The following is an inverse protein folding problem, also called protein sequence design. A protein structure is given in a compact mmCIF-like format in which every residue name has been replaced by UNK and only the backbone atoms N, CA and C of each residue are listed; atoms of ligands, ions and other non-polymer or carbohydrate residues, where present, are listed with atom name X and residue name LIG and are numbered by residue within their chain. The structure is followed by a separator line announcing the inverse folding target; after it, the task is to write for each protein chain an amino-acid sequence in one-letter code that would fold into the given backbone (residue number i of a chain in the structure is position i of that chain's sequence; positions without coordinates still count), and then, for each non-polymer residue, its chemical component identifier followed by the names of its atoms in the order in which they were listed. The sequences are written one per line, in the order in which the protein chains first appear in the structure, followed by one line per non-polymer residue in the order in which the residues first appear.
data_IF_995485330277
#
_entry.id   IF_995485330277
#
_cell.length_a   1.000
_cell.length_b   1.000
_cell.length_c   1.000
_cell.angle_alpha   90.00
_cell.angle_beta   90.00
_cell.angle_gamma   90.00
#
_symmetry.space_group_name_H-M   'P 1'
#
loop_
_entity.id
_entity.type
_entity.pdbx_description
1 polymer ?
#
# COMPACT_ATOMS: atom_id res chain seq x y z
N UNK A 1 -7.49 -10.97 -12.61
CA UNK A 1 -7.27 -10.32 -12.75
C UNK A 1 -8.79 -9.14 -12.95
N UNK A 2 -8.82 -8.17 -12.65
CA UNK A 2 -10.09 -6.95 -12.99
C UNK A 2 -9.76 -6.30 -14.37
N UNK A 3 -10.48 -5.88 -14.96
CA UNK A 3 -10.18 -4.70 -16.23
C UNK A 3 -11.54 -4.27 -16.21
N UNK A 4 -13.03 -4.43 -15.99
CA UNK A 4 -14.08 -3.69 -15.67
C UNK A 4 -14.11 -2.42 -14.91
N UNK A 5 -14.84 -1.05 -15.36
CA UNK A 5 -14.74 -0.22 -14.32
C UNK A 5 -16.37 -0.49 -13.52
N UNK A 6 -16.10 -0.26 -12.02
CA UNK A 6 -17.08 0.02 -11.04
C UNK A 6 -17.25 -1.39 -10.02
N UNK A 7 -16.27 -2.58 -10.91
CA UNK A 7 -16.47 -3.99 -9.93
C UNK A 7 -15.86 -3.53 -8.65
N UNK A 8 -17.19 -4.54 -7.64
CA UNK A 8 -17.00 -4.70 -6.28
C UNK A 8 -16.89 -6.38 -6.20
N UNK A 9 -16.46 -6.33 -4.76
CA UNK A 9 -15.96 -7.52 -4.47
C UNK A 9 -16.21 -7.15 -2.53
N UNK A 10 -16.72 -8.17 -2.35
CA UNK A 10 -17.52 -8.04 -0.52
C UNK A 10 -16.77 -9.68 0.07
N UNK A 11 -16.57 -9.61 0.74
CA UNK A 11 -15.72 -11.00 1.97
C UNK A 11 -15.54 -12.25 1.30
N UNK A 12 -14.79 -12.07 0.10
CA UNK A 12 -13.99 -13.05 -0.38
C UNK A 12 -12.25 -13.00 -0.21
N UNK A 13 -12.12 -14.27 -0.21
CA UNK A 13 -10.58 -14.72 0.09
C UNK A 13 -9.86 -14.99 -1.59
N UNK A 14 -9.05 -14.05 -1.38
CA UNK A 14 -7.94 -14.31 -3.19
C UNK A 14 -6.94 -14.26 -3.04
N UNK A 15 -6.36 -15.94 -2.79
CA UNK A 15 -4.71 -15.68 -2.25
C UNK A 15 -4.46 -16.70 -3.74
N UNK A 16 -2.62 -16.05 -3.81
CA UNK A 16 -1.89 -16.90 -4.59
C UNK A 16 -0.66 -17.38 -3.43
N UNK A 17 -0.90 -19.22 -3.67
CA UNK A 17 0.32 -19.91 -2.56
C UNK A 17 1.55 -19.65 -3.76
N UNK A 18 1.73 -19.31 -4.22
CA UNK A 18 3.55 -19.55 -4.43
C UNK A 18 3.95 -18.87 -3.78
N UNK A 19 5.40 -19.49 -3.76
CA UNK A 19 6.91 -18.66 -3.53
C UNK A 19 7.03 -18.82 -1.62
N UNK A 20 6.18 -19.23 -1.06
CA UNK A 20 6.73 -19.72 0.29
C UNK A 20 6.80 -20.79 0.78
N UNK A 21 7.54 -21.20 1.70
CA UNK A 21 8.88 -20.73 2.01
C UNK A 21 9.86 -21.06 0.79
N UNK A 22 9.43 -21.65 -0.48
CA UNK A 22 10.54 -22.27 -1.28
C UNK A 22 11.48 -21.39 -2.26
N UNK A 23 10.40 -20.86 -3.19
CA UNK A 23 11.24 -19.87 -3.61
C UNK A 23 10.99 -18.57 -4.00
N UNK A 24 11.35 -17.56 -4.33
CA UNK A 24 11.16 -16.11 -3.97
C UNK A 24 10.42 -15.56 -5.36
N UNK A 25 9.81 -14.90 -5.94
CA UNK A 25 9.77 -14.58 -7.52
C UNK A 25 8.18 -13.68 -7.35
N UNK A 26 7.42 -12.75 -7.92
CA UNK A 26 6.49 -12.56 -7.87
C UNK A 26 5.60 -13.38 -8.03
N UNK A 27 4.07 -13.40 -7.09
CA UNK A 27 2.83 -14.15 -6.94
C UNK A 27 1.76 -13.40 -6.80
N UNK A 28 1.39 -12.86 -7.98
CA UNK A 28 0.24 -11.65 -7.92
C UNK A 28 -1.70 -12.77 -7.21
N UNK A 29 -1.80 -11.89 -6.46
CA UNK A 29 -3.15 -12.64 -5.85
C UNK A 29 -4.42 -11.95 -6.65
N UNK A 30 -4.26 -10.55 -6.93
CA UNK A 30 -5.13 -9.42 -7.40
C UNK A 30 -4.54 -8.50 -7.89
N UNK A 31 -4.92 -8.09 -9.46
CA UNK A 31 -4.78 -7.66 -10.30
C UNK A 31 -5.83 -6.46 -10.48
N UNK A 32 -5.77 -5.30 -10.67
CA UNK A 32 -6.66 -4.23 -10.78
C UNK A 32 -6.06 -2.99 -11.77
N UNK A 33 -7.07 -3.69 -13.07
CA UNK A 33 -6.48 -2.47 -13.95
C UNK A 33 -7.31 -1.86 -14.38
N UNK A 34 -8.61 -1.14 -13.97
CA UNK A 34 -9.52 -0.16 -13.88
C UNK A 34 -9.79 0.56 -13.00
N UNK A 35 -10.42 1.43 -13.42
CA UNK A 35 -10.90 2.64 -12.07
C UNK A 35 -12.80 2.42 -11.39
N UNK A 36 -12.58 2.52 -10.55
CA UNK A 36 -14.09 2.67 -9.20
C UNK A 36 -13.94 1.13 -9.16
N UNK A 37 -13.22 0.44 -8.51
CA UNK A 37 -12.81 -0.61 -7.84
C UNK A 37 -13.11 -0.97 -6.34
N UNK A 38 -13.82 -1.31 -5.86
CA UNK A 38 -14.42 -1.74 -4.33
C UNK A 38 -13.61 -3.15 -3.93
N UNK A 39 -13.11 -2.80 -2.83
CA UNK A 39 -12.93 -4.23 -2.10
C UNK A 39 -12.98 -4.07 -0.85
N UNK A 40 -14.30 -5.07 -0.03
CA UNK A 40 -14.97 -4.54 0.82
C UNK A 40 -14.80 -5.98 2.00
N UNK A 41 -13.96 -6.16 2.96
CA UNK A 41 -14.28 -7.29 3.97
C UNK A 41 -13.28 -8.27 4.12
N UNK A 42 -12.61 -7.84 2.42
CA UNK A 42 -11.94 -9.31 1.37
C UNK A 42 -10.64 -9.47 2.25
N UNK A 43 -9.57 -10.84 2.24
CA UNK A 43 -8.81 -11.07 2.27
C UNK A 43 -7.73 -11.31 0.87
N UNK A 44 -6.64 -10.63 1.36
CA UNK A 44 -6.05 -11.09 0.12
C UNK A 44 -4.72 -11.35 0.91
N UNK A 45 -4.10 -12.43 -0.03
CA UNK A 45 -2.81 -13.48 0.92
C UNK A 45 -1.74 -13.70 -0.51
N UNK A 46 -0.37 -13.51 0.39
CA UNK A 46 0.71 -14.02 -1.28
C UNK A 46 1.97 -13.49 -0.37
N UNK A 47 3.22 -13.69 -0.68
CA UNK A 47 4.25 -13.10 -0.37
C UNK A 47 4.82 -12.13 -1.53
N UNK A 48 5.53 -12.44 -2.48
CA UNK A 48 5.95 -10.74 -3.29
C UNK A 48 4.73 -10.52 -4.25
N UNK A 49 4.36 -9.57 -4.45
CA UNK A 49 3.40 -8.65 -5.49
C UNK A 49 2.36 -9.06 -5.05
N UNK A 50 1.35 -9.26 -3.88
CA UNK A 50 0.14 -10.21 -3.87
C UNK A 50 -1.18 -9.22 -4.45
N UNK A 51 -0.86 -7.78 -4.18
CA UNK A 51 -1.94 -6.54 -4.80
C UNK A 51 -1.63 -5.98 -5.89
N UNK A 52 -2.02 -6.18 -7.40
CA UNK A 52 -1.14 -5.11 -8.32
C UNK A 52 -2.56 -4.18 -8.30
N UNK A 53 -2.51 -2.75 -7.73
CA UNK A 53 -2.97 -1.65 -7.86
C UNK A 53 -2.77 -0.84 -8.92
N UNK A 54 -3.03 -1.31 -10.38
CA UNK A 54 -1.92 -0.56 -11.01
C UNK A 54 -2.89 0.45 -12.01
N UNK A 55 -4.23 0.63 -12.24
CA UNK A 55 -4.75 1.95 -12.87
C UNK A 55 -6.12 1.90 -12.40
N UNK A 56 -6.27 3.58 -12.29
CA UNK A 56 -7.93 3.97 -11.54
C UNK A 56 -7.85 4.20 -10.22
N UNK A 57 -9.00 4.66 -9.69
CA UNK A 57 -9.41 4.99 -8.71
C UNK A 57 -9.60 3.47 -7.86
N UNK A 58 -9.44 3.26 -6.47
CA UNK A 58 -9.38 2.04 -5.74
C UNK A 58 -9.59 2.35 -4.40
N UNK A 59 -10.71 1.18 -3.84
CA UNK A 59 -11.19 1.68 -2.27
C UNK A 59 -10.60 -0.01 -2.08
N UNK A 60 -10.42 -0.06 -0.76
CA UNK A 60 -9.91 -1.20 0.25
C UNK A 60 -9.86 -0.53 1.31
N UNK A 61 -11.47 -1.14 1.80
CA UNK A 61 -11.89 -1.22 2.74
C UNK A 61 -12.01 -2.46 4.05
N UNK A 62 -11.79 -2.14 5.26
CA UNK A 62 -12.15 -3.24 6.23
C UNK A 62 -11.48 -4.68 5.90
N UNK A 63 -10.60 -4.77 5.26
CA UNK A 63 -9.68 -5.85 4.40
C UNK A 63 -9.12 -6.51 5.02
N UNK A 64 -8.10 -7.16 5.17
CA UNK A 64 -6.59 -8.05 5.42
C UNK A 64 -6.20 -8.22 3.95
N UNK A 65 -4.40 -7.94 4.36
CA UNK A 65 -3.90 -7.98 3.19
C UNK A 65 -2.73 -8.25 3.45
N UNK A 66 -2.44 -9.28 2.87
CA UNK A 66 -0.60 -9.67 3.71
C UNK A 66 0.28 -9.93 2.06
N UNK A 67 1.36 -9.72 2.77
CA UNK A 67 2.61 -9.93 1.84
C UNK A 67 3.74 -9.84 2.72
N UNK A 68 5.06 -9.74 1.95
CA UNK A 68 6.59 -9.15 2.16
C UNK A 68 6.83 -8.53 1.49
N UNK A 69 7.22 -8.77 0.47
CA UNK A 69 7.82 -7.98 -0.89
C UNK A 69 7.18 -7.22 -2.10
N UNK A 70 6.95 -6.24 -1.95
CA UNK A 70 6.32 -5.08 -2.68
C UNK A 70 4.80 -5.65 -3.13
N UNK A 71 4.07 -5.59 -2.06
CA UNK A 71 2.81 -6.86 -1.87
C UNK A 71 1.56 -5.76 -2.20
N UNK A 72 1.63 -4.32 -2.05
CA UNK A 72 0.83 -3.85 -2.84
C UNK A 72 1.63 -2.89 -3.39
N UNK A 73 1.01 -2.96 -4.70
CA UNK A 73 2.39 -2.31 -5.83
C UNK A 73 1.13 -1.81 -7.36
N UNK A 74 1.83 -0.70 -8.14
CA UNK A 74 1.28 -0.71 -9.50
C UNK A 74 1.59 0.89 -9.57
N UNK A 75 1.47 1.16 -10.99
CA UNK A 75 1.68 2.32 -11.74
C UNK A 75 1.15 3.68 -11.78
N UNK A 76 -0.03 3.41 -11.78
CA UNK A 76 -1.04 4.35 -12.34
C UNK A 76 -2.53 4.60 -11.46
N UNK A 77 -2.58 4.03 -10.24
CA UNK A 77 -3.62 3.51 -10.06
C UNK A 77 -3.86 4.94 -8.95
N UNK A 78 -4.72 5.51 -8.40
CA UNK A 78 -4.97 5.91 -6.63
C UNK A 78 -5.38 5.15 -5.69
N UNK A 79 -5.23 4.55 -4.68
CA UNK A 79 -5.57 4.25 -3.95
C UNK A 79 -6.21 4.20 -2.57
N UNK A 80 -7.01 4.17 -2.42
CA UNK A 80 -7.48 4.15 -0.51
C UNK A 80 -7.39 3.30 0.06
N UNK A 81 -6.99 2.49 1.27
CA UNK A 81 -6.67 1.35 2.24
C UNK A 81 -6.89 2.14 3.24
N UNK A 82 -8.19 1.60 4.12
CA UNK A 82 -9.00 2.46 5.16
C UNK A 82 -9.22 0.46 6.21
N UNK A 83 -9.18 0.96 7.52
CA UNK A 83 -9.35 0.37 8.42
C UNK A 83 -9.01 -1.65 8.44
N UNK A 84 -7.95 -1.49 7.54
CA UNK A 84 -7.44 -2.69 7.16
C UNK A 84 -6.42 -3.54 7.99
N UNK A 85 -5.92 -4.45 8.10
CA UNK A 85 -5.34 -5.31 8.63
C UNK A 85 -4.61 -5.40 7.21
N UNK A 86 -2.58 -5.19 7.77
CA UNK A 86 -1.46 -5.35 6.73
C UNK A 86 -0.71 -6.04 7.38
N UNK A 87 -0.64 -7.20 6.94
CA UNK A 87 0.30 -8.54 7.78
C UNK A 87 0.96 -8.82 6.90
N UNK A 88 2.36 -8.51 7.25
CA UNK A 88 3.54 -8.77 6.89
C UNK A 88 4.13 -10.34 7.58
N UNK A 89 4.43 -11.21 6.24
CA UNK A 89 4.84 -12.61 7.13
C UNK A 89 6.29 -12.57 6.41
N UNK A 90 7.12 -11.95 6.24
CA UNK A 90 9.13 -11.98 6.00
C UNK A 90 9.17 -10.70 6.05
N UNK A 91 10.36 -10.62 5.62
CA UNK A 91 11.35 -9.38 5.36
C UNK A 91 10.80 -8.60 4.24
N UNK A 92 10.90 -7.10 3.94
CA UNK A 92 10.83 -7.37 2.95
C UNK A 92 10.11 -5.27 2.75
N UNK A 93 9.05 -5.09 2.47
CA UNK A 93 8.65 -3.39 1.60
C UNK A 93 7.03 -3.97 1.45
N UNK A 94 6.29 -3.22 2.57
CA UNK A 94 4.82 -3.46 2.14
C UNK A 94 4.52 -2.43 0.64
N UNK A 95 4.66 -1.21 0.79
CA UNK A 95 4.24 -0.79 -1.04
C UNK A 95 5.46 -0.90 -1.75
N UNK A 96 4.83 -0.68 -3.12
CA UNK A 96 5.88 -0.38 -4.15
C UNK A 96 5.14 0.42 -5.65
N UNK A 97 5.17 1.59 -5.13
CA UNK A 97 4.51 2.97 -5.65
C UNK A 97 5.28 3.03 -7.03
N UNK A 98 5.23 2.81 -8.31
CA UNK A 98 5.66 2.92 -9.58
C UNK A 98 4.89 3.80 -10.41
N UNK A 99 4.60 5.24 -9.75
CA UNK A 99 4.19 6.27 -9.78
C UNK A 99 5.42 6.82 -10.70
N UNK A 100 5.29 7.55 -12.12
CA UNK A 100 6.84 8.04 -12.86
C UNK A 100 6.87 9.04 -13.21
N UNK A 101 5.56 10.29 -13.01
CA UNK A 101 5.27 11.50 -13.23
C UNK A 101 4.58 12.38 -12.39
N UNK A 102 4.67 13.38 -12.65
CA UNK A 102 3.73 14.87 -11.82
C UNK A 102 2.55 14.72 -11.50
N UNK A 103 2.12 13.40 -11.51
CA UNK A 103 -0.08 12.94 -11.63
C UNK A 103 -0.56 13.37 -10.63
N UNK A 104 -1.42 12.99 -10.57
CA UNK A 104 -2.23 13.11 -9.08
C UNK A 104 -3.00 11.93 -8.12
N UNK A 105 -1.91 10.97 -8.81
CA UNK A 105 -2.10 9.45 -7.88
C UNK A 105 -1.63 9.54 -6.64
N UNK A 106 -2.36 8.75 -6.14
CA UNK A 106 -1.65 8.78 -4.40
C UNK A 106 -2.10 7.00 -3.85
N UNK A 107 -0.88 6.68 -3.25
CA UNK A 107 -1.28 5.10 -2.50
C UNK A 107 -1.58 5.75 -1.22
N UNK A 108 -2.59 5.62 -0.29
CA UNK A 108 -2.80 5.82 1.30
C UNK A 108 -3.32 4.80 1.65
N UNK A 109 -2.25 4.70 2.91
CA UNK A 109 -3.29 3.69 3.95
C UNK A 109 -3.44 4.67 5.73
N UNK A 110 -5.03 4.92 5.25
CA UNK A 110 -5.07 5.28 6.53
C UNK A 110 -6.17 4.43 7.70
N UNK A 111 -5.85 4.49 8.93
CA UNK A 111 -6.40 3.80 9.94
C UNK A 111 -6.25 2.58 9.42
N UNK A 112 -5.00 2.19 9.34
CA UNK A 112 -4.71 0.30 9.20
C UNK A 112 -4.18 0.04 10.33
N UNK A 113 -4.57 -1.20 11.23
CA UNK A 113 -2.77 -1.94 11.84
C UNK A 113 -1.64 -2.62 10.79
N UNK A 114 -1.17 -2.42 10.83
CA UNK A 114 0.50 -2.79 10.28
C UNK A 114 0.74 -3.68 11.39
N UNK A 115 0.98 -4.87 11.11
CA UNK A 115 1.47 -5.98 11.92
C UNK A 115 2.27 -7.02 11.67
N UNK A 116 2.56 -7.88 12.26
CA UNK A 116 3.16 -9.46 11.36
C UNK A 116 4.71 -9.45 11.75
N UNK A 117 5.57 -9.98 10.88
CA UNK A 117 6.40 -10.45 11.12
C UNK A 117 7.31 -9.97 10.14
N UNK A 118 9.58 -10.18 10.63
CA UNK A 118 10.09 -9.66 9.11
C UNK A 118 10.43 -8.21 9.35
N UNK A 119 11.51 -8.05 9.27
CA UNK A 119 12.27 -6.87 9.05
C UNK A 119 11.59 -5.79 7.95
N UNK A 120 10.40 -4.97 8.00
CA UNK A 120 9.88 -4.22 7.60
C UNK A 120 10.03 -2.84 6.90
N UNK A 121 10.04 -2.58 5.62
CA UNK A 121 9.64 -1.35 5.53
C UNK A 121 8.13 -0.46 4.79
N UNK A 122 7.51 0.38 5.45
CA UNK A 122 6.58 1.29 4.66
C UNK A 122 6.33 1.04 3.46
N UNK A 123 7.73 1.26 2.57
CA UNK A 123 7.66 0.90 0.81
C UNK A 123 9.23 1.30 0.43
N UNK A 124 9.26 0.86 -0.44
CA UNK A 124 9.93 1.80 -1.71
C UNK A 124 9.84 2.26 -2.69
N UNK A 125 10.40 3.17 -3.77
CA UNK A 125 9.98 3.58 -5.05
C UNK A 125 10.64 2.87 -6.25
N UNK A 126 9.26 2.48 -6.52
CA UNK A 126 9.47 1.25 -7.58
C UNK A 126 9.91 2.60 -9.15
N UNK A 127 9.15 3.56 -9.01
CA UNK A 127 9.85 5.19 -9.61
C UNK A 127 10.18 5.77 -9.14
N UNK A 128 10.68 7.01 -9.75
CA UNK A 128 11.07 7.94 -9.11
C UNK A 128 10.18 8.70 -8.36
N UNK A 129 8.73 9.28 -9.10
CA UNK A 129 7.68 9.72 -8.33
C UNK A 129 6.57 9.33 -7.23
N UNK A 130 7.36 7.65 -6.94
CA UNK A 130 6.57 6.91 -5.78
C UNK A 130 5.94 8.23 -5.14
N UNK A 131 4.55 7.91 -4.74
CA UNK A 131 3.70 8.52 -3.28
C UNK A 131 2.80 7.54 -2.73
N UNK A 132 3.72 7.57 -1.59
CA UNK A 132 2.33 6.89 -0.51
C UNK A 132 2.66 7.81 0.63
N UNK A 133 1.26 7.45 1.32
CA UNK A 133 0.57 8.25 2.44
C UNK A 133 0.53 7.19 3.49
N UNK A 134 1.03 6.62 4.86
CA UNK A 134 0.63 6.33 6.36
C UNK A 134 0.15 7.05 7.09
N UNK A 135 -1.16 6.87 6.91
CA UNK A 135 -1.81 7.71 8.18
C UNK A 135 -3.06 7.54 9.01
N UNK A 136 -2.98 7.66 10.47
CA UNK A 136 -3.64 7.63 11.18
C UNK A 136 -3.91 6.14 11.94
N UNK A 137 -2.60 5.15 11.38
CA UNK A 137 -2.46 3.89 11.59
C UNK A 137 -1.59 3.44 12.95
N UNK A 138 -1.94 1.97 13.40
CA UNK A 138 -1.10 1.67 14.06
C UNK A 138 -0.13 0.89 13.49
N UNK A 139 1.14 1.18 13.60
CA UNK A 139 2.78 0.81 13.14
C UNK A 139 3.28 -0.14 14.02
N UNK A 140 3.83 -1.90 13.66
CA UNK A 140 4.36 -2.43 14.43
C UNK A 140 5.34 -2.39 14.91
N UNK A 141 6.61 -2.53 15.76
CA UNK A 141 7.85 -2.41 16.11
C UNK A 141 8.80 -3.13 15.41
N UNK A 142 7.98 -4.25 14.12
CA UNK A 142 8.67 -4.93 13.25
C UNK A 142 9.04 -3.68 11.95
N UNK A 143 8.31 -2.64 11.90
CA UNK A 143 9.03 -1.52 10.90
C UNK A 143 9.80 -0.83 11.60
N UNK A 144 11.02 -0.74 10.33
CA UNK A 144 12.58 -0.38 10.86
C UNK A 144 12.46 1.00 11.15
N UNK A 145 13.36 1.32 11.75
CA UNK A 145 13.56 2.74 12.44
C UNK A 145 13.68 3.95 11.13
N UNK A 146 14.26 2.87 10.02
CA UNK A 146 14.53 3.77 8.55
C UNK A 146 12.88 4.57 7.60
N UNK A 147 12.55 3.50 7.97
CA UNK A 147 10.92 3.70 7.70
C UNK A 147 10.91 2.98 6.02
N UNK A 148 11.54 3.86 5.22
CA UNK A 148 11.17 3.92 3.72
C UNK A 148 12.68 3.64 3.13
N UNK A 149 12.73 2.82 2.73
CA UNK A 149 13.98 2.73 1.88
C UNK A 149 14.09 3.25 0.04
N UNK A 150 15.11 3.43 -0.63
CA UNK A 150 15.62 3.56 -1.77
C UNK A 150 15.34 2.11 -2.28
N UNK A 151 14.87 2.55 -3.64
CA UNK A 151 14.76 1.11 -4.78
C UNK A 151 16.31 0.34 -5.10
N UNK A 152 17.03 0.97 -5.30
CA UNK A 152 18.41 0.22 -4.91
C UNK A 152 19.72 1.33 -5.42
N UNK A 153 20.76 0.92 -4.75
CA UNK A 153 22.30 1.79 -4.71
C UNK A 153 22.37 2.25 -5.97
N UNK A 154 22.53 1.43 -7.15
CA UNK A 154 22.45 2.12 -8.38
C UNK A 154 21.42 3.38 -8.93
N UNK A 155 19.98 2.97 -8.17
CA UNK A 155 18.94 3.95 -8.99
C UNK A 155 18.37 3.96 -7.91
N UNK A 156 18.52 5.11 -6.98
CA UNK A 156 17.61 5.10 -5.32
C UNK A 156 15.88 5.41 -5.79
N UNK A 157 16.12 6.06 -6.98
CA UNK A 157 14.84 6.68 -7.66
C UNK A 157 13.87 7.83 -6.37
N UNK A 158 15.11 8.86 -5.99
CA UNK A 158 14.39 9.21 -4.89
C UNK A 158 14.14 10.74 -4.91
N UNK A 159 14.63 11.11 -5.85
CA UNK A 159 14.31 12.45 -6.00
C UNK A 159 13.15 13.12 -6.32
N UNK A 160 11.89 12.38 -6.86
CA UNK A 160 10.71 13.04 -6.33
C UNK A 160 9.70 12.22 -5.35
N UNK A 161 9.97 11.93 -4.70
CA UNK A 161 9.43 10.81 -3.86
C UNK A 161 8.60 12.03 -2.85
N UNK A 162 7.11 11.18 -2.59
CA UNK A 162 6.76 11.61 -1.31
C UNK A 162 5.93 10.59 -0.65
N UNK A 163 7.08 10.24 0.36
CA UNK A 163 6.72 9.32 1.78
C UNK A 163 6.66 10.25 2.74
N UNK A 164 5.26 9.59 2.71
CA UNK A 164 5.02 10.92 4.20
C UNK A 164 4.06 10.14 5.33
N UNK A 165 4.38 10.51 6.89
CA UNK A 165 3.31 9.61 7.67
C UNK A 165 2.87 10.84 8.76
N UNK A 166 1.76 10.28 8.74
CA UNK A 166 0.87 11.27 9.63
C UNK A 166 0.11 10.93 11.07
N UNK A 167 -0.04 11.33 11.98
CA UNK A 167 -0.56 11.10 13.11
C UNK A 167 -0.51 9.52 13.46
N UNK A 168 0.69 8.68 12.76
CA UNK A 168 0.65 7.05 13.66
C UNK A 168 0.89 7.04 14.79
N UNK A 169 0.68 5.76 15.39
CA UNK A 169 0.75 5.23 16.54
C UNK A 169 1.58 3.95 16.62
N UNK A 170 2.15 3.63 17.29
CA UNK A 170 2.80 2.28 17.78
C UNK A 170 4.11 2.49 17.37
N UNK A 171 5.14 0.64 17.96
CA UNK A 171 6.39 1.03 17.71
C UNK A 171 7.20 1.30 16.77
N UNK A 172 6.52 0.94 15.84
CA UNK A 172 7.36 1.26 14.11
C UNK A 172 6.87 2.86 13.87
N UNK A 173 5.62 3.69 14.46
CA UNK A 173 5.63 4.73 13.74
C UNK A 173 6.63 5.91 13.51
N UNK A 174 6.45 7.08 13.09
CA UNK A 174 7.72 8.24 13.18
C UNK A 174 8.64 8.24 14.23
N UNK A 175 9.53 8.56 13.59
CA UNK A 175 10.97 8.94 14.07
C UNK A 175 11.43 9.63 13.70
N UNK A 176 12.14 10.96 14.26
CA UNK A 176 13.30 11.77 13.43
C UNK A 176 14.75 10.90 13.49
N UNK A 177 15.27 11.41 11.98
CA UNK A 177 15.85 10.78 11.18
C UNK A 177 15.58 9.74 10.24
N UNK A 178 14.37 9.59 9.88
CA UNK A 178 14.02 8.97 8.82
C UNK A 178 14.42 10.08 7.24
N UNK A 179 15.42 9.10 6.91
CA UNK A 179 16.15 10.20 5.47
C UNK A 179 14.91 10.23 3.97
N UNK A 180 14.18 9.64 3.89
CA UNK A 180 13.28 9.34 3.11
C UNK A 180 11.74 10.01 2.73
N UNK A 181 11.30 10.06 4.02
CA UNK A 181 10.33 9.88 4.87
C UNK A 181 10.40 11.42 4.77
N UNK A 182 9.13 11.49 5.08
CA UNK A 182 8.50 12.90 6.11
C UNK A 182 7.62 12.95 6.86
N UNK A 183 7.46 13.33 7.96
CA UNK A 183 6.36 13.71 8.64
C UNK A 183 5.58 15.28 8.47
N UNK A 184 4.56 14.53 8.06
CA UNK A 184 3.30 15.57 7.49
C UNK A 184 2.60 16.00 8.64
N UNK A 185 2.37 17.29 8.49
CA UNK A 185 1.57 18.68 9.27
C UNK A 185 -0.23 18.35 9.07
N UNK A 186 -0.60 17.27 8.00
CA UNK A 186 -1.70 17.22 7.55
C UNK A 186 -1.98 15.81 7.14
N UNK A 187 -2.86 15.23 7.66
CA UNK A 187 -3.32 14.15 6.21
C UNK A 187 -3.74 14.18 5.13
N UNK A 188 -3.86 13.39 4.05
CA UNK A 188 -4.79 13.62 3.03
C UNK A 188 -5.97 12.73 2.97
N UNK A 189 -7.10 13.80 2.27
CA UNK A 189 -8.06 13.26 2.47
C UNK A 189 -8.53 12.24 1.32
N UNK A 190 -9.74 11.26 1.59
CA UNK A 190 -10.45 10.08 0.86
C UNK A 190 -10.72 11.37 -0.44
N UNK A 191 -10.96 12.37 -0.76
CA UNK A 191 -11.85 12.83 -1.92
C UNK A 191 -10.39 13.34 -2.55
N UNK A 192 -9.33 13.82 -1.91
CA UNK A 192 -8.21 14.44 -2.62
C UNK A 192 -7.51 13.18 -3.38
N UNK A 193 -7.55 11.60 -2.91
CA UNK A 193 -7.28 10.41 -3.32
C UNK A 193 -7.89 10.13 -4.54
N UNK A 194 -9.26 9.75 -4.23
CA UNK A 194 -10.13 9.42 -5.07
C UNK A 194 -11.13 10.48 -6.09
N UNK A 195 -10.87 11.23 -6.08
CA UNK A 195 -12.00 12.64 -6.56
C UNK A 195 -13.48 12.72 -6.08
N UNK A 196 -14.04 11.08 -5.85
CA UNK A 196 -15.12 11.50 -5.38
C UNK A 196 -15.45 9.83 -4.56
N UNK A 197 -16.10 9.95 -3.45
CA UNK A 197 -16.10 8.72 -2.52
C UNK A 197 -17.79 8.07 -3.07
N UNK A 198 -18.81 8.46 -3.75
CA UNK A 198 -19.93 8.46 -4.50
C UNK A 198 -20.07 6.97 -4.69
N UNK A 199 -19.20 6.22 -5.35
CA UNK A 199 -19.54 4.91 -5.95
C UNK A 199 -18.58 4.11 -4.75
N UNK A 200 -18.43 4.10 -3.45
CA UNK A 200 -18.13 3.53 -2.28
C UNK A 200 -19.27 3.41 -1.91
N UNK A 201 -19.31 2.03 -1.41
CA UNK A 201 -20.06 1.13 0.19
C UNK A 201 -19.66 2.15 1.22
N UNK A 202 -20.54 2.87 1.40
CA UNK A 202 -20.13 3.75 2.95
C UNK A 202 -20.62 3.23 3.94
N UNK A 203 -20.49 1.79 4.27
CA UNK A 203 -20.74 1.30 5.24
C UNK A 203 -18.95 0.39 5.59
N UNK A 204 -18.46 0.74 4.72
CA UNK A 204 -17.00 0.52 5.07
C UNK A 204 -15.65 1.54 5.00
N UNK A 205 -16.94 2.62 4.65
CA UNK A 205 -15.65 4.13 5.19
C UNK A 205 -15.42 4.17 6.83
#
# INVERSE_FOLDING_TARGET
RVLATGVRIYNLNIANTYGHPVKQSQAIALSVQAGQFGCYGCKLTGYQDTLLADKGTQFYGKSFIEGAVDFIFGQQASIWVTGSTINTVGSGYITASGRSSADANYYVLDKCTITGSGQQYLGRPWRDYARVIVQNSDIGSHVVAAGWDQWSATSPNTDHVLFGEYNNKGGGAWRDGRKIGKNLSAGVSISTVLGSTSWIDSAYL
#
